data_IF_540239104998
#
_entry.id   IF_540239104998
#
_cell.length_a   1.000
_cell.length_b   1.000
_cell.length_c   1.000
_cell.angle_alpha   90.00
_cell.angle_beta   90.00
_cell.angle_gamma   90.00
#
_symmetry.space_group_name_H-M   'P 1'
#
loop_
_entity.id
_entity.type
_entity.pdbx_description
1 polymer ?
#
# COMPACT_ATOMS: atom_id res chain seq x y z
N UNK A 1 2.41 60.81 -24.35
CA UNK A 1 3.13 59.58 -24.97
C UNK A 1 4.12 58.28 -24.95
N UNK A 2 2.83 57.55 -24.02
CA UNK A 2 3.54 56.15 -23.57
C UNK A 2 3.94 55.33 -24.51
N UNK A 3 4.81 54.68 -24.39
CA UNK A 3 5.23 53.74 -25.08
C UNK A 3 5.08 52.49 -24.24
N UNK A 4 3.76 51.29 -24.16
CA UNK A 4 4.07 50.52 -23.46
C UNK A 4 4.29 49.47 -24.23
N UNK A 5 5.20 48.95 -23.92
CA UNK A 5 6.00 47.49 -24.63
C UNK A 5 5.51 46.73 -24.28
N UNK A 6 4.97 46.02 -24.64
CA UNK A 6 3.77 44.22 -24.73
C UNK A 6 4.87 43.60 -24.79
N UNK A 7 5.39 42.86 -23.24
CA UNK A 7 6.30 41.39 -23.15
C UNK A 7 5.40 40.13 -23.82
N UNK A 8 5.88 39.73 -24.49
CA UNK A 8 5.15 38.53 -25.69
C UNK A 8 5.63 37.38 -24.64
N UNK A 9 4.79 36.55 -24.13
CA UNK A 9 5.63 35.58 -23.80
C UNK A 9 6.37 34.37 -24.55
N UNK A 10 7.50 34.22 -24.05
CA UNK A 10 8.57 33.85 -24.30
C UNK A 10 7.66 32.56 -24.96
N UNK A 11 7.30 31.56 -25.94
CA UNK A 11 6.86 30.75 -26.27
C UNK A 11 8.21 29.48 -26.13
N UNK A 12 8.27 28.50 -25.18
CA UNK A 12 8.98 27.80 -24.16
C UNK A 12 8.87 26.28 -25.52
N UNK A 13 9.68 26.35 -26.34
CA UNK A 13 10.07 25.40 -27.53
C UNK A 13 10.92 24.41 -26.99
N UNK A 14 9.97 23.23 -26.31
CA UNK A 14 10.45 22.10 -25.85
C UNK A 14 10.76 21.19 -26.99
N UNK A 15 11.98 21.22 -27.37
CA UNK A 15 12.48 20.45 -28.33
C UNK A 15 12.35 18.63 -27.76
N UNK A 16 11.02 18.01 -28.26
CA UNK A 16 10.92 16.47 -28.02
C UNK A 16 11.81 15.43 -27.50
N UNK A 17 12.97 15.85 -27.82
CA UNK A 17 13.93 14.29 -27.97
C UNK A 17 15.61 15.08 -27.05
N UNK A 18 15.65 16.08 -25.97
CA UNK A 18 16.72 16.14 -25.18
C UNK A 18 16.48 15.08 -24.42
N UNK A 19 18.31 14.86 -24.31
CA UNK A 19 18.57 13.45 -23.04
C UNK A 19 18.95 14.45 -21.68
N UNK A 20 18.20 13.56 -20.62
CA UNK A 20 18.48 14.07 -19.35
C UNK A 20 20.11 14.76 -19.18
N UNK A 21 20.98 14.36 -19.77
CA UNK A 21 21.90 15.08 -19.61
C UNK A 21 22.40 16.76 -20.52
N UNK A 22 21.28 16.86 -21.04
CA UNK A 22 21.51 18.04 -21.83
C UNK A 22 20.74 18.70 -21.04
N UNK A 23 19.96 18.83 -19.93
CA UNK A 23 19.09 19.63 -18.82
C UNK A 23 20.51 20.19 -18.63
N UNK A 24 20.03 21.29 -17.55
CA UNK A 24 20.99 21.98 -16.71
C UNK A 24 20.79 21.26 -15.58
N UNK A 25 22.53 21.15 -14.69
CA UNK A 25 22.73 19.67 -13.69
C UNK A 25 21.79 19.94 -12.58
N UNK A 26 20.89 21.10 -12.15
CA UNK A 26 20.30 21.37 -10.90
C UNK A 26 18.76 20.89 -11.39
N UNK A 27 18.53 21.20 -12.89
CA UNK A 27 17.16 20.27 -13.06
C UNK A 27 17.03 18.32 -13.52
N UNK A 28 18.24 18.07 -13.09
CA UNK A 28 18.78 16.46 -13.33
C UNK A 28 18.23 15.94 -11.84
N UNK A 29 16.97 14.87 -12.09
CA UNK A 29 16.50 14.46 -11.04
C UNK A 29 17.37 13.74 -9.87
N UNK A 30 18.50 13.51 -10.01
CA UNK A 30 19.55 12.83 -8.88
C UNK A 30 20.36 13.78 -8.57
N UNK A 31 20.62 14.48 -9.56
CA UNK A 31 22.02 15.98 -9.40
C UNK A 31 20.73 16.83 -7.81
N UNK A 32 19.51 17.06 -8.57
CA UNK A 32 18.49 17.84 -8.04
C UNK A 32 18.26 17.60 -6.54
N UNK A 33 18.22 16.28 -6.42
CA UNK A 33 17.59 15.04 -5.23
C UNK A 33 18.81 15.72 -4.32
N UNK A 34 20.08 15.45 -4.87
CA UNK A 34 21.39 15.90 -3.75
C UNK A 34 21.52 17.43 -3.39
N UNK A 35 21.39 18.28 -3.85
CA UNK A 35 21.20 19.43 -3.65
C UNK A 35 20.70 20.27 -2.89
N UNK A 36 18.73 19.60 -2.95
CA UNK A 36 17.72 20.03 -2.54
C UNK A 36 17.19 19.06 -1.16
N UNK A 37 17.54 17.57 -1.60
CA UNK A 37 17.03 16.57 -1.10
C UNK A 37 16.13 15.80 -1.63
N UNK A 38 15.52 14.31 -1.07
CA UNK A 38 15.06 13.47 -2.50
C UNK A 38 13.48 13.86 -2.01
N UNK A 39 13.13 14.55 -0.82
CA UNK A 39 11.44 15.07 -0.97
C UNK A 39 10.86 15.99 -1.77
N UNK A 40 12.43 16.73 -2.39
CA UNK A 40 11.65 17.92 -2.99
C UNK A 40 10.97 17.27 -4.95
N UNK A 41 11.53 16.05 -4.95
CA UNK A 41 11.22 15.51 -6.25
C UNK A 41 9.80 14.95 -6.25
N UNK A 42 9.50 15.36 -7.37
CA UNK A 42 7.59 14.79 -8.11
C UNK A 42 7.89 13.38 -8.17
N UNK A 43 6.67 12.56 -8.04
CA UNK A 43 6.40 11.46 -8.27
C UNK A 43 7.06 10.89 -9.82
N UNK A 44 7.09 11.71 -10.70
CA UNK A 44 8.00 11.23 -12.39
C UNK A 44 9.19 10.86 -12.34
N UNK A 45 10.25 12.23 -11.49
CA UNK A 45 11.43 12.31 -10.97
C UNK A 45 11.58 10.95 -10.19
N UNK A 46 11.35 10.67 -9.13
CA UNK A 46 11.36 9.74 -8.10
C UNK A 46 11.42 8.43 -9.29
N UNK A 47 10.45 8.01 -10.01
CA UNK A 47 10.27 7.33 -10.73
C UNK A 47 11.34 7.07 -11.60
N UNK A 48 11.95 8.07 -12.35
CA UNK A 48 12.63 8.22 -13.28
C UNK A 48 14.41 7.83 -12.60
N UNK A 49 14.31 8.22 -11.41
CA UNK A 49 15.77 7.87 -10.78
C UNK A 49 15.76 6.13 -10.81
N UNK A 50 14.35 5.42 -10.06
CA UNK A 50 14.52 4.02 -9.90
C UNK A 50 14.36 3.40 -11.42
N UNK A 51 13.88 3.68 -12.38
CA UNK A 51 13.69 2.87 -13.75
C UNK A 51 15.17 3.39 -14.38
N UNK A 52 16.24 4.04 -13.88
CA UNK A 52 17.42 4.48 -14.57
C UNK A 52 17.65 4.65 -15.64
N UNK A 53 17.01 4.48 -16.66
CA UNK A 53 16.90 4.83 -18.14
C UNK A 53 15.62 5.23 -18.94
N UNK A 54 15.44 5.65 -20.11
CA UNK A 54 14.26 5.67 -20.64
C UNK A 54 14.61 4.65 -21.64
N UNK A 55 13.58 5.16 -22.65
CA UNK A 55 13.31 3.99 -24.04
C UNK A 55 13.92 4.54 -25.33
N UNK A 56 13.77 3.96 -26.15
CA UNK A 56 14.34 4.71 -27.37
C UNK A 56 14.34 5.70 -27.81
N UNK A 57 13.05 6.38 -27.73
CA UNK A 57 11.93 7.40 -28.15
C UNK A 57 11.79 8.67 -26.84
N UNK A 58 11.77 8.45 -25.56
CA UNK A 58 11.58 8.80 -24.62
C UNK A 58 12.90 8.76 -23.57
N UNK A 59 13.17 9.56 -22.88
CA UNK A 59 13.88 10.06 -21.54
C UNK A 59 13.23 9.75 -19.93
N UNK A 60 14.30 9.29 -19.44
CA UNK A 60 13.68 8.95 -18.36
C UNK A 60 12.04 9.28 -17.21
N UNK A 61 12.73 10.70 -17.26
CA UNK A 61 11.66 11.34 -16.92
C UNK A 61 10.11 11.18 -17.62
N UNK A 62 10.26 11.30 -19.26
CA UNK A 62 9.26 10.69 -20.24
C UNK A 62 8.72 9.99 -19.42
N UNK A 63 9.27 8.61 -20.01
CA UNK A 63 8.71 7.52 -19.43
C UNK A 63 8.33 7.56 -18.53
N UNK A 64 8.64 7.93 -17.31
CA UNK A 64 8.06 7.94 -15.95
C UNK A 64 6.49 8.36 -15.85
N UNK A 65 6.74 9.55 -16.56
CA UNK A 65 4.92 10.65 -16.71
C UNK A 65 4.41 9.69 -17.41
N UNK A 66 4.93 8.65 -18.87
CA UNK A 66 3.76 8.23 -19.42
C UNK A 66 3.15 6.78 -18.35
N UNK A 67 4.73 6.08 -17.83
CA UNK A 67 4.10 4.75 -16.50
C UNK A 67 3.03 5.48 -15.36
N UNK A 68 3.07 6.94 -14.78
CA UNK A 68 2.37 6.99 -14.17
C UNK A 68 1.12 7.49 -14.79
N UNK A 69 1.21 7.95 -15.92
CA UNK A 69 -0.17 8.38 -16.95
C UNK A 69 -1.31 6.93 -17.19
N UNK A 70 -0.63 5.63 -17.49
CA UNK A 70 -0.85 4.94 -17.50
C UNK A 70 -1.50 3.96 -15.92
N UNK A 71 -1.43 4.76 -14.79
CA UNK A 71 -2.03 4.22 -13.63
C UNK A 71 -2.63 5.72 -13.15
N UNK A 72 -3.61 6.23 -13.95
CA UNK A 72 -4.20 7.55 -13.76
C UNK A 72 -3.86 8.46 -12.68
N UNK A 73 -1.86 8.43 -13.14
CA UNK A 73 -1.75 9.10 -11.97
C UNK A 73 -1.42 9.60 -10.77
N UNK A 74 -1.75 8.25 -10.15
CA UNK A 74 -1.50 7.77 -8.60
C UNK A 74 -1.10 6.38 -8.42
N UNK A 75 0.13 6.56 -7.66
CA UNK A 75 0.69 5.67 -6.75
C UNK A 75 0.13 4.29 -6.32
N UNK A 76 -1.20 4.52 -5.40
CA UNK A 76 -1.67 3.51 -5.42
C UNK A 76 -2.36 2.53 -6.01
N UNK A 77 -2.65 3.61 -7.87
CA UNK A 77 -3.11 2.93 -8.85
C UNK A 77 -1.55 2.07 -9.43
N UNK A 78 -0.35 2.54 -9.56
CA UNK A 78 0.24 1.86 -10.03
C UNK A 78 1.23 0.80 -9.11
N UNK A 79 1.00 0.94 -7.80
CA UNK A 79 1.44 -0.16 -7.11
C UNK A 79 0.85 -1.37 -7.12
N UNK A 80 -1.06 -1.25 -7.92
CA UNK A 80 -1.71 -2.71 -7.99
C UNK A 80 -1.44 -3.42 -9.36
N UNK A 81 -0.48 -2.51 -10.23
CA UNK A 81 -0.36 -3.24 -11.71
C UNK A 81 0.31 -4.24 -11.36
N UNK A 82 -0.08 -5.28 -11.84
CA UNK A 82 0.98 -6.38 -11.90
C UNK A 82 2.37 -6.56 -13.33
N UNK A 83 2.76 -7.15 -13.07
CA UNK A 83 3.76 -7.26 -14.37
C UNK A 83 3.93 -7.19 -15.73
N UNK A 84 2.40 -7.91 -15.74
CA UNK A 84 2.37 -7.87 -17.39
C UNK A 84 1.90 -6.38 -18.18
N UNK A 85 0.87 -5.51 -17.02
CA UNK A 85 0.06 -4.37 -17.22
C UNK A 85 1.58 -3.38 -17.44
N UNK A 86 2.61 -3.58 -16.42
CA UNK A 86 3.70 -2.53 -16.67
C UNK A 86 4.27 -2.81 -17.56
N UNK A 87 4.38 -4.52 -18.05
CA UNK A 87 5.39 -4.95 -19.89
C UNK A 87 4.47 -4.23 -21.01
N UNK A 88 3.29 -3.81 -20.60
CA UNK A 88 2.49 -3.20 -22.05
C UNK A 88 2.58 -1.92 -21.99
N UNK A 89 3.32 -1.23 -21.36
CA UNK A 89 3.63 0.29 -21.09
C UNK A 89 4.89 0.64 -22.33
N UNK A 90 4.80 1.19 -23.24
CA UNK A 90 5.89 1.00 -24.37
C UNK A 90 7.46 1.60 -23.86
N UNK A 91 8.16 1.42 -23.83
CA UNK A 91 9.26 1.41 -22.78
C UNK A 91 9.71 0.79 -21.91
N UNK A 92 8.54 0.34 -21.48
CA UNK A 92 9.11 -0.57 -19.52
C UNK A 92 8.97 -2.37 -20.68
N UNK A 93 10.42 -2.83 -20.37
CA UNK A 93 11.20 -3.95 -20.28
C UNK A 93 10.71 -4.70 -19.00
N UNK A 94 11.23 -6.32 -18.86
CA UNK A 94 10.96 -6.97 -17.74
C UNK A 94 11.65 -6.35 -16.34
N UNK A 95 13.06 -5.64 -16.70
CA UNK A 95 13.94 -5.24 -15.84
C UNK A 95 12.68 -3.68 -15.16
N UNK A 96 12.40 -2.91 -16.10
CA UNK A 96 11.46 -2.09 -15.20
C UNK A 96 10.76 -2.02 -14.91
N UNK A 97 10.35 -3.05 -15.14
CA UNK A 97 8.61 -3.74 -14.12
C UNK A 97 9.14 -4.33 -13.14
N UNK A 98 10.68 -4.92 -12.74
CA UNK A 98 10.37 -5.74 -11.93
C UNK A 98 11.62 -4.91 -10.76
N UNK A 99 11.70 -3.52 -11.11
CA UNK A 99 12.48 -2.53 -10.26
C UNK A 99 11.56 -1.78 -9.52
N UNK A 100 10.20 -1.49 -10.40
CA UNK A 100 8.60 -0.79 -9.98
C UNK A 100 8.20 -1.74 -9.04
N UNK A 101 7.73 -3.06 -9.32
CA UNK A 101 7.21 -3.51 -8.00
C UNK A 101 8.17 -3.84 -7.09
N UNK A 102 9.36 -3.93 -7.28
CA UNK A 102 10.37 -4.43 -5.72
C UNK A 102 10.21 -2.93 -5.18
N UNK A 103 9.95 -1.78 -5.87
CA UNK A 103 10.48 -1.01 -4.88
C UNK A 103 9.01 -0.32 -3.88
N UNK A 104 8.17 -0.81 -4.53
CA UNK A 104 6.49 -0.85 -3.61
C UNK A 104 6.33 -2.04 -2.77
N UNK A 105 6.92 -3.61 -3.08
CA UNK A 105 7.35 -4.36 -2.17
C UNK A 105 8.46 -3.56 -1.02
N UNK A 106 9.47 -3.31 -0.96
CA UNK A 106 9.97 -2.74 -0.08
C UNK A 106 9.13 -1.66 0.92
N UNK A 107 8.72 -0.73 0.08
CA UNK A 107 7.63 0.00 0.84
C UNK A 107 6.84 -0.43 1.53
N UNK A 108 5.82 -1.87 1.31
CA UNK A 108 5.25 -2.17 2.01
C UNK A 108 6.03 -3.39 3.15
N UNK A 109 6.87 -3.37 2.90
CA UNK A 109 7.49 -4.39 4.13
C UNK A 109 7.75 -3.48 4.79
N UNK A 110 8.24 -2.90 4.63
CA UNK A 110 9.26 -1.60 5.83
C UNK A 110 7.78 -1.19 6.42
N UNK A 111 6.67 -0.66 6.40
CA UNK A 111 5.24 -0.63 6.46
C UNK A 111 4.87 -1.75 8.04
N UNK A 112 5.05 -2.90 7.38
CA UNK A 112 5.08 -4.09 8.05
C UNK A 112 5.55 -4.75 9.07
N UNK A 113 6.98 -3.68 9.60
CA UNK A 113 8.02 -3.60 10.38
C UNK A 113 7.98 -2.31 11.21
N UNK A 114 6.92 -1.23 11.34
CA UNK A 114 6.61 -0.15 11.91
C UNK A 114 5.62 -0.36 12.79
N UNK A 115 4.89 -1.17 13.12
CA UNK A 115 4.40 -1.96 14.23
C UNK A 115 4.94 -2.03 15.38
N UNK A 116 5.66 -1.10 16.72
CA UNK A 116 5.92 -1.45 17.58
C UNK A 116 5.43 -2.23 18.92
N UNK A 117 6.48 -3.53 18.98
CA UNK A 117 6.50 -3.91 19.83
C UNK A 117 5.58 -3.90 20.74
N UNK A 118 4.89 -3.74 21.37
CA UNK A 118 3.89 -3.18 22.55
C UNK A 118 3.13 -1.58 22.07
N UNK A 119 2.60 -1.60 21.53
CA UNK A 119 1.76 -0.76 20.55
C UNK A 119 0.61 -1.15 21.59
N UNK A 120 -0.38 -0.23 22.16
CA UNK A 120 -0.99 -0.78 22.98
C UNK A 120 -2.42 0.31 21.99
N UNK A 121 -3.43 -0.52 21.70
CA UNK A 121 -4.94 -0.63 20.82
C UNK A 121 -5.92 -0.49 21.85
N UNK A 122 -6.57 0.69 21.74
CA UNK A 122 -8.07 1.01 22.92
C UNK A 122 -9.00 1.44 21.99
N UNK A 123 -8.61 1.94 20.53
CA UNK A 123 -9.88 1.96 19.70
C UNK A 123 -9.46 1.43 18.01
N UNK A 124 -10.95 1.24 17.48
CA UNK A 124 -10.52 0.70 16.26
C UNK A 124 -9.76 1.53 15.06
N UNK A 125 -9.76 2.84 15.46
CA UNK A 125 -8.91 3.53 14.18
C UNK A 125 -7.24 3.40 14.50
N UNK A 126 -6.73 2.78 15.90
CA UNK A 126 -5.33 2.91 15.97
C UNK A 126 -5.28 1.33 15.10
N UNK A 127 -6.58 0.57 14.99
CA UNK A 127 -6.47 -1.10 14.86
C UNK A 127 -5.99 -0.80 13.18
N UNK A 128 -6.97 0.23 12.62
CA UNK A 128 -6.93 0.76 11.23
C UNK A 128 -5.26 1.38 10.74
N UNK A 129 -5.04 1.83 11.25
CA UNK A 129 -4.06 2.92 11.11
C UNK A 129 -2.81 1.98 11.03
N UNK A 130 -2.42 0.76 11.99
CA UNK A 130 -1.93 -0.37 11.69
C UNK A 130 -2.44 -0.98 10.57
N UNK A 131 -3.27 -1.40 9.82
CA UNK A 131 -3.61 -2.19 9.08
C UNK A 131 -3.76 -1.72 7.85
N UNK A 132 -4.58 -0.67 7.63
CA UNK A 132 -4.55 0.01 6.12
C UNK A 132 -3.81 0.20 5.20
N UNK A 133 -2.43 0.67 6.23
CA UNK A 133 -1.42 1.47 5.08
C UNK A 133 -0.43 -0.04 4.18
N UNK A 134 -0.72 -1.38 4.67
CA UNK A 134 -0.42 -2.67 4.44
C UNK A 134 -1.28 -3.51 3.58
N UNK A 135 -2.29 -3.21 3.99
CA UNK A 135 -3.40 -3.56 2.69
C UNK A 135 -4.38 -3.07 1.76
N UNK A 136 -4.10 -1.72 2.11
CA UNK A 136 -5.29 -1.05 1.06
C UNK A 136 -4.78 -0.99 -0.46
N UNK A 137 -3.36 -1.23 -0.96
CA UNK A 137 -3.16 -1.65 -2.47
C UNK A 137 -2.64 -2.87 -2.56
N UNK A 138 -3.28 -3.69 -1.88
CA UNK A 138 -2.68 -4.92 -2.51
C UNK A 138 -4.27 -5.64 -3.62
N UNK A 139 -3.64 -6.14 -4.67
CA UNK A 139 -4.49 -6.77 -5.65
C UNK A 139 -5.70 -8.16 -5.06
N UNK A 140 -4.74 -8.58 -4.21
CA UNK A 140 -5.72 -10.01 -3.71
C UNK A 140 -5.70 -9.79 -2.13
N UNK A 141 -7.11 -10.63 -1.65
CA UNK A 141 -6.98 -10.80 -0.07
C UNK A 141 -6.06 -11.61 0.54
N UNK A 142 -5.94 -10.93 1.64
CA UNK A 142 -4.80 -11.36 2.52
C UNK A 142 -5.79 -11.01 4.19
N UNK A 143 -5.32 -12.36 5.22
CA UNK A 143 -6.31 -12.32 6.55
C UNK A 143 -4.85 -12.51 7.64
N UNK A 144 -5.13 -11.37 8.30
CA UNK A 144 -4.16 -11.24 9.62
C UNK A 144 -4.65 -11.16 11.01
N UNK A 145 -3.83 -11.28 11.48
CA UNK A 145 -4.51 -11.01 13.19
C UNK A 145 -3.41 -10.37 13.63
N UNK A 146 -4.14 -9.30 14.83
CA UNK A 146 -3.24 -8.88 15.57
C UNK A 146 -3.56 -9.69 17.07
N UNK A 147 -2.11 -10.23 17.81
CA UNK A 147 -2.05 -11.03 19.24
C UNK A 147 -2.19 -10.03 20.16
N UNK A 148 -2.63 -9.83 21.30
CA UNK A 148 -2.61 -8.74 22.20
C UNK A 148 -3.09 -9.48 23.48
N UNK A 149 -1.73 -8.71 24.01
CA UNK A 149 -1.93 -9.57 25.82
C UNK A 149 -3.12 -8.26 26.69
N UNK A 150 -2.84 -8.78 28.07
CA UNK A 150 -4.10 -8.40 28.98
C UNK A 150 -4.38 -6.82 29.03
N UNK A 151 -3.73 -6.28 28.59
CA UNK A 151 -3.66 -4.45 28.99
C UNK A 151 -3.83 -4.30 26.97
N UNK A 152 -3.98 -4.71 26.40
CA UNK A 152 -4.19 -5.00 24.55
C UNK A 152 -2.58 -4.13 24.12
N UNK A 153 -2.05 -4.24 24.36
CA UNK A 153 -0.30 -4.11 23.68
C UNK A 153 -0.10 -5.61 23.04
N UNK A 154 0.15 -5.53 21.75
CA UNK A 154 0.75 -5.95 20.70
C UNK A 154 1.64 -6.90 21.01
N UNK A 155 1.42 -8.25 20.72
CA UNK A 155 2.69 -9.24 21.33
C UNK A 155 2.79 -9.93 19.73
N UNK A 156 1.92 -9.95 18.79
CA UNK A 156 2.22 -10.11 17.41
C UNK A 156 1.56 -10.10 16.52
N UNK A 157 1.67 -9.40 15.11
CA UNK A 157 0.70 -9.25 13.95
C UNK A 157 1.34 -10.14 13.01
N UNK A 158 0.50 -11.25 12.30
CA UNK A 158 0.48 -12.47 11.90
C UNK A 158 -0.55 -12.43 10.45
N UNK A 159 0.34 -12.53 9.91
CA UNK A 159 -0.59 -13.13 8.05
C UNK A 159 -1.21 -14.67 8.45
N UNK A 160 -2.57 -15.06 8.57
CA UNK A 160 -2.90 -16.15 8.88
C UNK A 160 -2.87 -17.32 7.32
N UNK A 161 -3.46 -16.09 5.81
CA UNK A 161 -3.65 -16.46 4.48
C UNK A 161 -3.48 -15.33 3.95
N UNK A 162 -3.52 -15.72 2.38
CA UNK A 162 -2.88 -15.17 1.56
C UNK A 162 -4.00 -15.94 0.32
N UNK A 163 -4.85 -15.46 -0.32
CA UNK A 163 -6.14 -15.76 -1.15
C UNK A 163 -5.68 -15.92 -2.25
N UNK A 164 -6.74 -16.11 -3.57
CA UNK A 164 -6.77 -15.80 -4.76
C UNK A 164 -7.32 -14.61 -5.15
N UNK A 165 -8.18 -14.06 -6.10
CA UNK A 165 -9.06 -12.93 -6.62
C UNK A 165 -10.32 -14.00 -5.85
N UNK A 166 -11.10 -14.31 -5.42
CA UNK A 166 -12.20 -14.29 -4.98
C UNK A 166 -12.18 -14.96 -3.63
N UNK A 167 -11.26 -15.24 -2.72
CA UNK A 167 -11.68 -15.76 -1.50
C UNK A 167 -10.67 -16.25 -0.45
N UNK A 168 -10.61 -15.43 0.60
CA UNK A 168 -8.94 -16.12 1.40
C UNK A 168 -9.81 -16.76 2.76
N UNK A 169 -9.28 -18.04 2.59
CA UNK A 169 -9.72 -19.05 3.56
C UNK A 169 -8.54 -18.94 5.05
N UNK A 170 -9.18 -18.31 6.19
CA UNK A 170 -8.83 -18.35 7.37
C UNK A 170 -9.11 -19.28 8.18
N UNK A 171 -8.47 -20.53 8.41
CA UNK A 171 -8.66 -21.58 9.28
C UNK A 171 -8.61 -21.50 10.73
N UNK A 172 -9.43 -21.54 11.51
CA UNK A 172 -9.64 -21.07 12.47
C UNK A 172 -8.61 -21.75 13.42
N UNK A 173 -8.11 -23.09 13.59
CA UNK A 173 -7.43 -23.94 13.95
C UNK A 173 -5.46 -23.21 13.75
N UNK A 174 -5.46 -22.18 12.98
CA UNK A 174 -3.87 -21.70 12.98
C UNK A 174 -3.89 -20.13 13.42
N UNK A 175 -5.35 -19.85 13.64
CA UNK A 175 -5.55 -18.70 14.57
C UNK A 175 -4.97 -18.92 15.59
N UNK A 176 -6.08 -19.87 16.51
CA UNK A 176 -5.76 -20.25 17.84
C UNK A 176 -4.40 -21.11 17.76
N UNK A 177 -4.03 -21.62 17.59
CA UNK A 177 -2.20 -22.32 17.84
C UNK A 177 -1.46 -21.35 17.71
N UNK A 178 -1.33 -19.89 16.60
CA UNK A 178 -0.91 -18.99 16.95
C UNK A 178 -1.20 -17.64 18.25
N UNK A 179 -2.24 -17.44 18.55
CA UNK A 179 -2.90 -16.97 19.35
C UNK A 179 -2.18 -18.17 21.15
N UNK A 180 -2.43 -19.33 21.24
CA UNK A 180 -2.08 -19.57 22.22
C UNK A 180 -0.28 -19.86 22.33
N UNK A 181 0.71 -20.09 21.21
CA UNK A 181 1.68 -20.31 21.05
C UNK A 181 2.23 -18.51 21.56
N UNK A 182 1.59 -17.28 21.46
CA UNK A 182 2.02 -16.15 22.17
C UNK A 182 1.25 -15.91 22.97
N UNK A 183 0.84 -16.59 24.05
CA UNK A 183 0.16 -16.44 25.34
C UNK A 183 -1.11 -14.93 24.95
N UNK A 184 -1.61 -14.94 23.54
CA UNK A 184 -2.55 -13.99 23.98
C UNK A 184 -3.49 -13.86 24.65
N UNK A 185 -4.18 -13.34 24.94
CA UNK A 185 -5.88 -12.87 26.05
C UNK A 185 -6.76 -12.27 25.04
N UNK A 186 -5.64 -11.88 23.90
CA UNK A 186 -7.26 -10.94 22.62
C UNK A 186 -6.21 -11.08 21.27
N UNK A 187 -7.41 -11.23 20.21
CA UNK A 187 -7.42 -10.98 19.20
C UNK A 187 -8.23 -10.44 18.58
N UNK A 188 -7.23 -9.57 17.31
CA UNK A 188 -7.90 -9.17 16.49
C UNK A 188 -7.72 -9.09 15.40
N UNK A 189 -9.04 -9.48 14.59
CA UNK A 189 -8.83 -10.12 13.10
C UNK A 189 -9.06 -9.07 11.99
N UNK A 190 -8.29 -9.16 10.73
CA UNK A 190 -8.60 -8.60 9.78
C UNK A 190 -8.13 -8.77 8.50
N UNK A 191 -8.38 -8.31 7.19
CA UNK A 191 -8.64 -8.44 6.38
C UNK A 191 -9.26 -7.38 5.16
N UNK A 192 -8.68 -7.18 3.86
CA UNK A 192 -8.79 -6.66 3.05
C UNK A 192 -9.49 -7.13 1.91
N UNK A 193 -10.59 -5.94 0.99
CA UNK A 193 -11.35 -6.44 0.16
C UNK A 193 -10.81 -5.45 -1.23
N UNK A 194 -10.15 -6.12 -1.82
CA UNK A 194 -9.22 -5.63 -2.81
C UNK A 194 -10.41 -4.84 -3.82
N UNK A 195 -11.43 -5.15 -3.94
CA UNK A 195 -13.14 -4.66 -4.61
C UNK A 195 -12.99 -3.06 -4.07
N UNK A 196 -12.54 -2.68 -2.97
CA UNK A 196 -12.99 -1.81 -2.42
C UNK A 196 -14.63 -1.54 -1.86
N UNK A 197 -14.90 -2.73 -1.22
CA UNK A 197 -15.99 -2.81 -0.74
C UNK A 197 -16.26 -2.97 0.69
N UNK A 198 -16.74 -2.29 1.44
CA UNK A 198 -16.58 -2.01 3.50
C UNK A 198 -17.68 -3.37 4.02
N UNK A 199 -18.55 -3.86 2.52
CA UNK A 199 -19.86 -4.82 3.32
C UNK A 199 -18.96 -5.92 3.64
N UNK A 200 -19.40 -6.21 4.71
CA UNK A 200 -18.83 -7.82 5.17
C UNK A 200 -19.75 -8.83 4.30
N UNK A 201 -19.04 -9.94 4.02
CA UNK A 201 -19.89 -11.09 2.84
C UNK A 201 -19.96 -11.80 4.19
N UNK A 202 -21.09 -12.88 3.64
CA UNK A 202 -21.77 -13.71 4.76
C UNK A 202 -20.66 -14.79 5.44
N UNK A 203 -19.35 -15.06 4.29
CA UNK A 203 -18.33 -15.58 4.81
C UNK A 203 -17.63 -15.03 6.00
N UNK A 204 -17.58 -13.95 5.78
CA UNK A 204 -16.63 -13.27 7.14
C UNK A 204 -17.44 -13.03 8.56
N UNK A 205 -18.79 -13.27 8.43
CA UNK A 205 -19.47 -13.06 9.27
C UNK A 205 -19.72 -14.29 10.17
N UNK A 206 -19.55 -15.44 9.03
CA UNK A 206 -19.70 -17.19 10.02
C UNK A 206 -18.46 -17.37 10.31
N UNK A 207 -17.16 -16.80 9.72
CA UNK A 207 -15.65 -16.98 10.15
C UNK A 207 -15.67 -16.05 11.40
N UNK A 208 -15.87 -15.12 11.40
CA UNK A 208 -16.08 -14.29 12.81
C UNK A 208 -16.69 -15.14 13.82
N UNK A 209 -18.29 -15.42 13.78
CA UNK A 209 -19.23 -15.74 14.82
C UNK A 209 -18.41 -17.29 14.98
N UNK A 210 -17.28 -18.15 14.42
CA UNK A 210 -16.85 -19.33 14.61
C UNK A 210 -15.46 -18.82 15.77
N UNK A 211 -14.68 -17.46 15.15
CA UNK A 211 -13.68 -17.37 16.25
C UNK A 211 -13.98 -17.00 17.37
N UNK A 212 -15.47 -16.23 17.24
CA UNK A 212 -15.77 -15.77 18.65
C UNK A 212 -15.87 -17.08 20.02
N UNK A 213 -16.67 -17.79 19.28
CA UNK A 213 -17.34 -18.93 19.63
C UNK A 213 -16.07 -20.44 20.45
N UNK A 214 -14.99 -20.12 19.92
CA UNK A 214 -13.75 -20.73 19.88
C UNK A 214 -12.96 -20.09 21.06
N UNK A 215 -13.04 -19.17 20.87
CA UNK A 215 -12.36 -17.92 21.53
C UNK A 215 -12.42 -17.86 22.82
N UNK A 216 -14.12 -17.65 23.22
CA UNK A 216 -14.68 -18.03 24.19
C UNK A 216 -14.41 -19.13 25.35
N UNK A 217 -14.23 -20.39 24.66
CA UNK A 217 -13.19 -21.62 25.28
C UNK A 217 -12.27 -21.65 25.53
N UNK A 218 -11.46 -20.87 24.84
CA UNK A 218 -10.18 -20.86 25.21
C UNK A 218 -9.93 -19.20 26.36
N UNK A 219 -10.87 -19.06 26.97
CA UNK A 219 -10.57 -17.48 27.80
C UNK A 219 -9.77 -16.39 26.60
N UNK A 220 -9.93 -16.37 25.45
CA UNK A 220 -9.55 -15.49 24.73
C UNK A 220 -10.61 -14.62 24.02
N UNK A 221 -10.37 -13.24 24.05
CA UNK A 221 -11.03 -11.69 23.87
C UNK A 221 -10.79 -12.19 22.43
N UNK A 222 -12.18 -11.98 21.25
CA UNK A 222 -12.55 -11.23 20.31
C UNK A 222 -12.27 -10.05 20.15
N UNK A 223 -11.64 -8.99 20.26
CA UNK A 223 -11.53 -7.47 20.28
C UNK A 223 -12.05 -6.68 19.06
N UNK A 224 -12.25 -6.91 17.78
CA UNK A 224 -12.39 -6.57 16.81
C UNK A 224 -12.36 -7.40 15.06
N UNK A 225 -13.03 -7.04 13.97
CA UNK A 225 -12.91 -7.42 12.96
C UNK A 225 -12.83 -6.26 12.36
N UNK A 226 -11.78 -5.75 11.62
CA UNK A 226 -11.37 -4.69 10.69
C UNK A 226 -11.82 -5.24 9.27
N UNK A 227 -12.41 -4.87 8.54
CA UNK A 227 -11.57 -4.73 6.76
C UNK A 227 -11.38 -3.53 6.02
N UNK A 228 -10.47 -3.72 5.23
CA UNK A 228 -9.81 -2.39 4.78
C UNK A 228 -10.08 -2.49 3.72
N UNK A 229 -10.93 -1.58 2.97
CA UNK A 229 -11.15 -1.35 1.61
C UNK A 229 -10.50 -0.13 0.82
N UNK A 230 -9.72 -0.23 0.08
CA UNK A 230 -9.01 0.86 0.10
C UNK A 230 -8.18 1.17 1.08
N UNK A 231 -8.12 3.05 1.39
CA UNK A 231 -7.70 3.30 2.30
C UNK A 231 -8.74 4.13 3.47
N UNK A 232 -9.64 3.07 3.26
CA UNK A 232 -10.84 3.32 4.31
C UNK A 232 -11.20 1.62 5.38
N UNK A 233 -11.87 1.84 5.92
CA UNK A 233 -11.97 0.68 7.18
C UNK A 233 -13.56 0.22 7.59
N UNK A 234 -13.74 -0.53 7.69
CA UNK A 234 -15.09 -0.77 8.52
C UNK A 234 -14.55 -1.64 9.81
N UNK A 235 -15.10 -1.50 11.08
CA UNK A 235 -14.94 -2.23 11.97
C UNK A 235 -16.19 -2.87 12.91
N UNK A 236 -15.99 -3.99 12.80
CA UNK A 236 -17.30 -4.93 13.64
C UNK A 236 -17.72 -4.78 14.83
N UNK A 237 -16.80 -4.23 15.73
CA UNK A 237 -17.16 -3.63 17.22
C UNK A 237 -17.52 -2.14 17.23
N UNK A 238 -17.30 -0.78 16.23
CA UNK A 238 -17.94 0.03 16.14
C UNK A 238 -19.29 0.36 15.16
N UNK A 239 -19.47 -0.96 14.14
CA UNK A 239 -20.81 -1.27 13.83
C UNK A 239 -21.89 -2.36 14.93
N UNK A 240 -21.36 -2.91 15.94
CA UNK A 240 -22.13 -3.44 16.71
C UNK A 240 -22.28 -4.83 16.26
N UNK A 241 -21.26 -5.45 14.75
CA UNK A 241 -21.78 -6.53 14.52
C UNK A 241 -20.84 -8.02 15.09
N UNK A 242 -19.69 -7.21 16.39
CA UNK A 242 -19.21 -8.26 16.93
C UNK A 242 -20.08 -8.32 18.48
N UNK A 243 -20.48 -9.79 18.66
CA UNK A 243 -21.21 -9.85 19.92
C UNK A 243 -20.54 -10.75 20.83
#
# INVERSE_FOLDING_TARGET
>A
MDKFSIFAPEKCNQSSNAGIKDWKEDDRPREKSLLNGIGTLTDAELLAILIGTGSQTQNAVELARSILSAAGNKLSNLSRMGYKDLCNIKGVGKAKAVTIMSAFEIGRRRRIEDVPVRAQFSKSTQLAEAFVPMLADLPHEEFWILLLNNANHCLAKLRISQGGVHQTVADPKIIFREALQHLATGIVLCHNHPSGSKTPSKHDMELTHQIIEGAHALSIRVLDHIIVAGNDYLSFAEEGILF
#
